data_IF_961779301369
#
_entry.id   IF_961779301369
#
_cell.length_a   1.000
_cell.length_b   1.000
_cell.length_c   1.000
_cell.angle_alpha   90.00
_cell.angle_beta   90.00
_cell.angle_gamma   90.00
#
_symmetry.space_group_name_H-M   'P 1'
#
loop_
_entity.id
_entity.type
_entity.pdbx_description
1 polymer ?
#
# COMPACT_ATOMS: atom_id res chain seq x y z
N UNK A 1 16.34 -0.43 10.61
CA UNK A 1 15.40 -0.99 10.42
C UNK A 1 15.08 -0.48 9.01
N UNK A 2 15.38 -0.70 8.05
CA UNK A 2 14.69 -0.16 6.40
C UNK A 2 13.34 -0.44 6.31
N UNK A 3 12.45 0.78 6.41
CA UNK A 3 10.97 0.23 5.45
C UNK A 3 10.98 0.78 4.23
N UNK A 4 10.52 -0.14 2.83
CA UNK A 4 9.90 0.12 2.29
C UNK A 4 8.54 -0.08 1.21
N UNK A 5 8.00 0.47 0.79
CA UNK A 5 6.31 0.07 0.26
C UNK A 5 6.59 0.08 -1.17
N UNK A 6 5.98 -0.71 -1.93
CA UNK A 6 5.85 -1.19 -3.19
C UNK A 6 4.24 -1.18 -3.22
N UNK A 7 3.50 -0.05 -4.40
CA UNK A 7 2.56 0.54 -4.76
C UNK A 7 2.33 0.12 -5.95
N UNK A 8 1.56 -0.83 -6.52
CA UNK A 8 0.86 -0.76 -8.08
C UNK A 8 -0.71 -0.26 -8.04
N UNK A 9 -0.41 0.68 -8.68
CA UNK A 9 -1.98 1.71 -8.54
C UNK A 9 -2.54 1.06 -10.42
N UNK A 10 -3.33 0.30 -10.30
CA UNK A 10 -4.06 -0.11 -11.46
C UNK A 10 -5.42 1.11 -11.79
N UNK A 11 -6.44 1.11 -12.69
CA UNK A 11 -7.27 2.10 -13.12
C UNK A 11 -8.67 1.32 -11.88
N UNK A 12 -8.62 -0.21 -11.99
CA UNK A 12 -9.70 -0.88 -10.97
C UNK A 12 -9.29 -0.88 -9.62
N UNK A 13 -7.73 -1.38 -9.26
CA UNK A 13 -7.56 -1.60 -8.19
C UNK A 13 -5.76 -1.35 -7.56
N UNK A 14 -5.70 -0.82 -6.54
CA UNK A 14 -4.51 0.05 -6.24
C UNK A 14 -4.23 -1.32 -5.19
N UNK A 15 -2.70 -2.03 -5.04
CA UNK A 15 -2.13 -2.88 -4.66
C UNK A 15 -0.88 -2.41 -4.00
N UNK A 16 -0.57 -3.22 -2.76
CA UNK A 16 0.92 -2.83 -2.30
C UNK A 16 1.38 -3.76 -1.19
N UNK A 17 2.71 -4.00 -1.01
CA UNK A 17 3.59 -4.16 -0.18
C UNK A 17 3.95 -3.84 0.89
N UNK A 18 4.38 -3.85 2.33
CA UNK A 18 5.33 -3.48 3.15
C UNK A 18 6.05 -4.43 3.27
N UNK A 19 7.61 -3.73 3.37
CA UNK A 19 9.09 -4.71 3.62
C UNK A 19 9.47 -3.55 4.71
N UNK A 20 9.95 -4.42 5.44
CA UNK A 20 10.59 -4.62 6.52
C UNK A 20 12.21 -5.21 6.39
N UNK A 21 13.42 -4.53 5.99
CA UNK A 21 14.25 -5.33 5.82
C UNK A 21 14.18 -6.41 4.58
N UNK A 22 13.34 -5.76 3.91
CA UNK A 22 13.22 -7.11 2.50
C UNK A 22 12.25 -8.21 2.89
N UNK A 23 11.88 -8.11 3.83
CA UNK A 23 10.89 -8.87 4.12
C UNK A 23 9.56 -8.66 4.18
N UNK A 24 8.48 -9.33 3.15
CA UNK A 24 6.75 -8.58 3.21
C UNK A 24 6.69 -9.16 4.55
N UNK A 25 6.10 -7.56 4.87
CA UNK A 25 5.06 -7.60 6.77
C UNK A 25 3.99 -7.50 6.04
N UNK A 26 3.52 -6.59 5.80
CA UNK A 26 1.84 -6.02 4.99
C UNK A 26 1.45 -6.50 3.88
N UNK A 27 0.40 -6.64 3.50
CA UNK A 27 -0.43 -6.32 1.66
C UNK A 27 -1.64 -5.80 2.13
N UNK A 28 -1.93 -5.60 0.94
CA UNK A 28 -3.34 -4.59 0.82
C UNK A 28 -3.39 -4.00 -0.51
N UNK A 29 -4.89 -4.39 -0.37
CA UNK A 29 -5.69 -4.17 -2.12
C UNK A 29 -7.08 -3.19 -1.66
N UNK A 30 -7.06 -2.38 -2.37
CA UNK A 30 -8.41 -1.35 -2.19
C UNK A 30 -8.63 -0.64 -3.82
N UNK A 31 -9.82 -0.45 -3.92
CA UNK A 31 -10.47 0.26 -4.97
C UNK A 31 -9.77 1.28 -5.23
N UNK A 32 -9.15 1.32 -6.69
CA UNK A 32 -8.78 2.68 -7.35
C UNK A 32 -9.88 3.93 -7.00
N UNK A 33 -9.72 4.65 -6.48
CA UNK A 33 -10.67 6.14 -6.64
C UNK A 33 -10.42 6.74 -7.39
N UNK A 34 -11.21 8.05 -8.32
CA UNK A 34 -10.60 8.77 -8.98
C UNK A 34 -9.41 10.08 -8.56
N UNK A 35 -8.95 9.81 -7.14
CA UNK A 35 -8.05 10.36 -7.12
C UNK A 35 -6.72 9.21 -6.77
N UNK A 36 -5.57 8.91 -7.22
CA UNK A 36 -4.55 7.72 -7.09
C UNK A 36 -3.88 8.17 -6.16
N UNK A 37 -3.78 9.69 -4.96
CA UNK A 37 -3.67 9.93 -3.79
C UNK A 37 -4.43 9.41 -2.55
N UNK A 38 -5.17 8.83 -3.15
CA UNK A 38 -6.39 8.91 -2.04
C UNK A 38 -6.03 7.31 -1.12
N UNK A 39 -5.89 6.70 -2.64
CA UNK A 39 -5.44 5.12 -2.83
C UNK A 39 -3.85 4.71 -1.20
N UNK A 40 -3.51 5.37 -2.25
CA UNK A 40 -1.73 5.93 -1.55
C UNK A 40 -1.90 5.90 0.27
N UNK A 41 -3.34 6.87 0.44
CA UNK A 41 -3.37 7.47 1.86
C UNK A 41 -3.81 6.27 2.77
N UNK A 42 -5.33 5.77 1.88
CA UNK A 42 -5.37 4.31 2.46
C UNK A 42 -4.87 3.56 2.57
N UNK A 43 -4.07 3.06 1.61
CA UNK A 43 -2.48 1.77 1.79
C UNK A 43 -2.10 1.96 3.38
N UNK A 44 -1.36 3.51 3.44
CA UNK A 44 -0.45 3.77 4.40
C UNK A 44 -1.45 3.79 6.21
N UNK A 45 -2.63 3.79 5.77
CA UNK A 45 -3.54 3.76 6.91
C UNK A 45 -3.48 1.86 7.30
N UNK A 46 -3.93 1.42 6.19
CA UNK A 46 -4.29 0.25 6.49
C UNK A 46 -2.54 -0.79 6.80
N UNK A 47 -1.46 -0.28 6.60
CA UNK A 47 -0.01 -0.74 7.27
C UNK A 47 0.24 0.03 8.76
N UNK A 48 0.09 0.77 8.86
CA UNK A 48 -0.67 1.46 10.28
C UNK A 48 -0.85 1.29 11.19
N UNK A 49 -2.19 0.32 10.65
CA UNK A 49 -3.44 -0.36 11.95
C UNK A 49 -2.43 -1.85 12.62
N UNK A 50 -1.47 -1.68 13.50
CA UNK A 50 -0.96 -2.58 13.86
C UNK A 50 -2.07 -2.78 15.51
#
# INVERSE_FOLDING_TARGET
>A
MAYSIGIDSGSTATKGILLADGVITRRFLVPTPFRPATAITEAWKLCAKG
#
